data_IF_129198963209
#
_entry.id   IF_129198963209
#
_cell.length_a   1.000
_cell.length_b   1.000
_cell.length_c   1.000
_cell.angle_alpha   90.00
_cell.angle_beta   90.00
_cell.angle_gamma   90.00
#
_symmetry.space_group_name_H-M   'P 1'
#
loop_
_entity.id
_entity.type
_entity.pdbx_description
1 polymer ?
#
# COMPACT_ATOMS: atom_id res chain seq x y z
N UNK A 1 -18.96 3.43 21.54
CA UNK A 1 -18.57 3.87 19.54
C UNK A 1 -17.79 4.68 20.29
N UNK A 2 -17.53 5.84 21.14
CA UNK A 2 -16.72 7.20 21.07
C UNK A 2 -15.10 6.59 21.07
N UNK A 3 -14.78 5.78 22.62
CA UNK A 3 -13.65 4.79 23.39
C UNK A 3 -13.19 4.23 22.09
N UNK A 4 -14.19 3.64 21.44
CA UNK A 4 -12.92 2.52 20.18
C UNK A 4 -12.69 3.48 19.16
N UNK A 5 -13.30 4.38 18.64
CA UNK A 5 -12.62 5.36 17.73
C UNK A 5 -11.38 6.09 18.00
N UNK A 6 -11.43 6.27 19.17
CA UNK A 6 -10.41 6.93 20.03
C UNK A 6 -9.55 6.17 19.95
N UNK A 7 -9.52 4.90 20.40
CA UNK A 7 -8.45 4.29 20.33
C UNK A 7 -8.23 3.37 18.59
N UNK A 8 -8.70 3.82 17.76
CA UNK A 8 -7.89 3.56 16.61
C UNK A 8 -7.52 4.51 16.11
N UNK A 9 -7.89 5.74 16.24
CA UNK A 9 -7.11 7.24 16.04
C UNK A 9 -6.01 6.80 16.58
N UNK A 10 -5.81 7.19 17.72
CA UNK A 10 -4.39 6.46 18.45
C UNK A 10 -3.57 5.37 18.25
N UNK A 11 -4.51 4.63 17.90
CA UNK A 11 -3.53 3.43 16.91
C UNK A 11 -2.80 4.03 14.97
N UNK A 12 -4.08 4.45 14.80
CA UNK A 12 -3.42 5.24 13.23
C UNK A 12 -1.99 6.01 13.41
N UNK A 13 -2.17 7.33 14.79
CA UNK A 13 -1.13 8.17 14.96
C UNK A 13 -0.10 7.23 15.39
N UNK A 14 -0.09 6.26 15.61
CA UNK A 14 1.22 5.21 16.55
C UNK A 14 1.76 5.10 15.92
N UNK A 15 0.92 4.28 14.65
CA UNK A 15 1.84 3.32 13.55
C UNK A 15 1.97 3.98 12.24
N UNK A 16 1.65 5.54 11.95
CA UNK A 16 2.01 6.50 11.08
C UNK A 16 3.60 6.78 11.66
N UNK A 17 3.79 7.18 12.97
CA UNK A 17 4.86 7.70 13.50
C UNK A 17 6.03 6.32 13.94
N UNK A 18 5.72 5.01 13.59
CA UNK A 18 6.61 3.95 13.44
C UNK A 18 7.04 3.83 12.21
N UNK A 19 5.71 3.62 11.36
CA UNK A 19 6.66 3.48 10.06
C UNK A 19 7.37 4.35 8.98
N UNK A 20 7.32 5.80 9.58
CA UNK A 20 8.47 6.61 9.10
C UNK A 20 9.34 6.92 10.04
N UNK A 21 9.63 5.98 10.82
CA UNK A 21 10.51 6.36 12.07
C UNK A 21 12.22 5.74 11.19
N UNK A 22 11.78 5.06 10.54
CA UNK A 22 13.51 3.87 10.19
C UNK A 22 12.98 3.63 8.71
N UNK A 23 13.96 3.28 7.81
CA UNK A 23 14.04 2.94 6.58
C UNK A 23 13.12 1.24 6.67
N UNK A 24 13.54 0.56 7.12
CA UNK A 24 12.77 -0.92 7.53
C UNK A 24 11.82 -0.96 7.79
N UNK A 25 10.91 0.17 8.64
CA UNK A 25 9.87 -0.24 9.05
C UNK A 25 8.81 0.22 7.99
N UNK A 26 9.33 1.68 7.59
CA UNK A 26 8.86 1.81 6.19
C UNK A 26 8.35 0.93 4.48
N UNK A 27 9.80 0.23 4.75
CA UNK A 27 9.51 -1.07 3.68
C UNK A 27 8.71 -2.42 4.12
N UNK A 28 8.24 -2.67 5.50
CA UNK A 28 7.45 -3.10 5.65
C UNK A 28 5.72 -3.46 5.44
N UNK A 29 5.69 -2.14 6.06
CA UNK A 29 5.05 -1.48 5.54
C UNK A 29 4.42 -1.26 4.26
N UNK A 30 5.38 -0.70 3.22
CA UNK A 30 5.09 -1.00 1.42
C UNK A 30 4.69 -2.76 1.35
N UNK A 31 5.15 -3.58 1.90
CA UNK A 31 4.73 -4.80 1.53
C UNK A 31 3.89 -5.35 1.88
N UNK A 32 3.16 -4.86 2.99
CA UNK A 32 1.91 -5.17 3.57
C UNK A 32 0.67 -4.29 2.59
N UNK A 33 1.39 -3.24 1.81
CA UNK A 33 0.26 -2.47 1.67
C UNK A 33 0.01 -2.54 0.00
N UNK A 34 1.25 -3.38 -0.27
CA UNK A 34 1.48 -3.97 -1.95
C UNK A 34 0.49 -4.78 -2.02
N UNK A 35 -0.30 -5.68 -1.36
CA UNK A 35 -1.18 -6.76 -1.08
C UNK A 35 -2.70 -5.99 -0.93
N UNK A 36 -2.83 -4.94 -0.46
CA UNK A 36 -3.96 -4.47 -0.20
C UNK A 36 -3.93 -3.18 -1.15
N UNK A 37 -3.44 -2.99 -2.28
CA UNK A 37 -2.95 -1.85 -2.65
C UNK A 37 -4.75 -1.19 -3.47
N UNK A 38 -5.94 -1.90 -3.14
CA UNK A 38 -7.18 -0.93 -3.46
C UNK A 38 -7.65 -0.19 -2.20
N UNK A 39 -7.27 -1.16 -0.95
CA UNK A 39 -7.42 0.00 0.05
C UNK A 39 -6.75 1.34 0.41
N UNK A 40 -7.46 2.57 0.92
CA UNK A 40 -7.06 4.01 0.76
C UNK A 40 -5.70 3.72 1.93
N UNK A 41 -4.56 5.00 1.80
CA UNK A 41 -3.40 4.65 2.73
C UNK A 41 -3.78 4.69 4.01
N UNK A 42 -4.80 5.01 4.36
CA UNK A 42 -5.58 5.30 6.25
C UNK A 42 -6.00 4.06 6.82
N UNK A 43 -6.54 3.24 5.39
CA UNK A 43 -6.49 1.79 6.26
C UNK A 43 -5.94 0.60 5.72
N UNK A 44 -4.56 0.79 4.83
CA UNK A 44 -3.77 0.52 4.65
C UNK A 44 -3.06 0.23 6.04
N UNK A 45 -2.67 1.16 6.52
CA UNK A 45 -1.80 1.91 7.60
C UNK A 45 -2.81 1.11 8.85
N UNK A 46 -3.88 1.28 8.92
CA UNK A 46 -4.75 0.20 10.02
C UNK A 46 -4.73 -0.68 9.96
N UNK A 47 -4.97 -1.41 8.48
CA UNK A 47 -4.67 -3.48 8.34
C UNK A 47 -3.24 -3.91 8.69
N UNK A 48 -2.27 -2.86 8.32
CA UNK A 48 -0.87 -3.19 8.65
C UNK A 48 -0.57 -3.00 10.05
N UNK A 49 -1.23 -2.52 11.21
CA UNK A 49 -1.18 -2.43 12.29
C UNK A 49 -2.23 -3.24 12.94
N UNK A 50 -2.96 -4.05 12.58
CA UNK A 50 -3.93 -5.35 13.55
C UNK A 50 -3.45 -6.43 12.57
N UNK A 51 -2.62 -6.19 11.26
CA UNK A 51 -2.94 -7.57 11.09
C UNK A 51 -1.66 -7.25 9.43
N UNK A 52 -0.53 -7.42 9.48
CA UNK A 52 0.73 -7.04 8.67
C UNK A 52 1.14 -8.23 7.53
N UNK A 53 0.42 -9.11 7.97
CA UNK A 53 0.11 -10.53 6.82
C UNK A 53 -0.67 -10.52 6.16
N UNK A 54 -1.73 -9.62 7.00
CA UNK A 54 -3.32 -10.04 5.74
C UNK A 54 -2.81 -9.79 4.41
N UNK A 55 -3.57 -10.87 3.26
CA UNK A 55 -3.45 -11.27 1.81
C UNK A 55 -4.22 -10.27 1.11
N UNK A 56 -5.44 -10.68 1.22
CA UNK A 56 -6.83 -9.82 0.84
C UNK A 56 -8.35 -9.23 2.07
N UNK A 57 -8.37 -8.64 2.04
CA UNK A 57 -9.56 -8.10 3.65
C UNK A 57 -10.56 -7.47 2.40
N UNK A 58 -11.80 -7.90 3.24
CA UNK A 58 -13.13 -7.49 2.91
C UNK A 58 -13.85 -7.22 3.77
N UNK A 59 -15.09 -6.90 3.86
CA UNK A 59 -16.18 -6.79 4.60
C UNK A 59 -17.08 -8.00 4.76
N UNK A 60 -17.72 -8.25 5.53
CA UNK A 60 -18.83 -9.08 5.70
C UNK A 60 -19.66 -9.23 4.47
N UNK A 61 -19.95 -8.12 4.01
CA UNK A 61 -20.92 -8.32 2.96
C UNK A 61 -20.82 -8.89 1.90
N UNK A 62 -19.33 -8.84 1.27
CA UNK A 62 -18.56 -9.22 0.52
C UNK A 62 -18.13 -10.20 0.60
N UNK A 63 -17.62 -10.85 1.72
CA UNK A 63 -17.26 -12.21 1.77
C UNK A 63 -18.59 -13.09 1.92
N UNK A 64 -19.97 -12.70 2.22
CA UNK A 64 -20.84 -13.60 1.94
C UNK A 64 -21.91 -13.06 0.53
N UNK A 65 -21.55 -12.17 -0.17
CA UNK A 65 -22.39 -11.97 -1.11
C UNK A 65 -21.60 -12.41 -2.06
N UNK A 66 -20.67 -11.84 -2.36
CA UNK A 66 -19.54 -11.48 -3.64
C UNK A 66 -18.86 -13.30 -3.63
N UNK A 67 -18.61 -13.48 -2.39
CA UNK A 67 -17.64 -14.73 -2.64
C UNK A 67 -18.18 -16.14 -2.42
N UNK A 68 -18.86 -15.65 -1.42
CA UNK A 68 -20.17 -17.02 -1.00
C UNK A 68 -18.75 -17.60 0.32
N UNK A 69 -18.36 -17.13 0.88
CA UNK A 69 -17.74 -16.97 1.81
C UNK A 69 -17.92 -16.71 3.71
N UNK A 70 -17.94 -17.56 4.39
CA UNK A 70 -18.51 -16.91 5.47
C UNK A 70 -16.60 -16.23 7.07
N UNK A 71 -17.39 -15.80 7.17
CA UNK A 71 -16.12 -15.23 8.69
C UNK A 71 -16.36 -16.30 9.26
N UNK A 72 -15.45 -17.29 9.92
CA UNK A 72 -14.74 -18.02 11.28
C UNK A 72 -15.80 -17.46 12.52
N UNK A 73 -16.14 -18.18 13.15
CA UNK A 73 -16.90 -17.69 14.33
C UNK A 73 -15.06 -17.49 15.38
N UNK A 74 -15.00 -16.35 16.43
CA UNK A 74 -14.26 -15.74 16.66
C UNK A 74 -13.35 -15.07 15.78
N UNK A 75 -13.58 -14.97 14.79
CA UNK A 75 -12.15 -14.18 14.32
C UNK A 75 -12.40 -12.69 14.36
N UNK A 76 -11.38 -11.76 14.81
CA UNK A 76 -11.24 -10.61 15.01
C UNK A 76 -11.22 -9.79 13.71
N UNK A 77 -12.35 -8.62 14.12
CA UNK A 77 -12.23 -7.65 12.62
C UNK A 77 -11.26 -6.60 12.59
N UNK A 78 -10.51 -6.46 11.77
CA UNK A 78 -9.91 -4.83 11.38
C UNK A 78 -10.64 -3.95 11.25
N UNK A 79 -10.60 -3.18 12.17
CA UNK A 79 -11.25 -1.71 12.64
C UNK A 79 -10.86 -0.54 11.67
N UNK A 80 -11.38 -0.32 10.68
CA UNK A 80 -11.08 0.98 9.93
C UNK A 80 -12.01 2.00 9.89
N UNK A 81 -11.75 2.98 9.41
CA UNK A 81 -12.27 4.44 9.54
C UNK A 81 -13.53 4.27 8.35
N UNK A 82 -14.57 4.49 8.77
CA UNK A 82 -16.05 4.44 7.24
C UNK A 82 -16.06 6.24 7.11
N UNK A 83 -15.89 6.50 5.69
CA UNK A 83 -16.02 7.67 5.38
C UNK A 83 -16.97 7.59 4.86
N UNK A 84 -18.34 6.98 4.72
CA UNK A 84 -19.31 7.01 4.61
C UNK A 84 -20.58 6.90 5.73
N UNK A 85 -19.78 6.16 6.50
CA UNK A 85 -20.86 6.45 7.86
C UNK A 85 -21.20 7.73 8.76
N UNK A 86 -21.70 8.00 9.87
CA UNK A 86 -21.87 8.92 10.77
C UNK A 86 -20.41 9.48 11.42
N UNK A 87 -20.11 11.11 11.54
CA UNK A 87 -19.05 10.92 12.54
C UNK A 87 -18.55 10.21 13.65
N UNK A 88 -17.22 9.72 13.35
CA UNK A 88 -16.68 8.74 14.22
C UNK A 88 -16.97 7.84 14.15
N UNK A 89 -17.41 7.02 13.04
CA UNK A 89 -17.70 5.54 12.81
C UNK A 89 -16.92 4.79 12.28
N UNK A 90 -16.66 3.14 12.43
CA UNK A 90 -15.93 2.30 12.29
C UNK A 90 -16.64 1.50 11.31
N UNK A 91 -15.79 0.93 10.28
CA UNK A 91 -16.01 -0.34 9.28
C UNK A 91 -15.15 -1.78 9.89
N UNK A 92 -15.72 -2.96 9.40
CA UNK A 92 -14.54 -3.96 9.61
C UNK A 92 -14.96 -4.70 8.50
N UNK A 93 -13.24 -4.96 8.43
CA UNK A 93 -12.39 -5.72 7.46
C UNK A 93 -12.49 -7.24 7.93
N UNK A 94 -12.26 -8.19 7.34
CA UNK A 94 -11.51 -9.86 7.42
C UNK A 94 -10.77 -10.07 6.46
N UNK A 95 -9.35 -10.85 7.02
CA UNK A 95 -8.78 -11.43 5.82
C UNK A 95 -9.59 -12.18 4.94
N UNK A 96 -8.64 -13.34 4.36
CA UNK A 96 -9.01 -14.22 3.20
C UNK A 96 -9.33 -15.51 4.47
N UNK A 97 -7.67 -15.54 4.92
CA UNK A 97 -7.66 -16.53 5.84
C UNK A 97 -8.35 -16.52 6.96
N UNK A 98 -9.21 -15.17 7.49
CA UNK A 98 -10.40 -15.32 8.61
C UNK A 98 -12.17 -15.79 8.51
N UNK A 99 -12.10 -16.48 6.90
CA UNK A 99 -12.91 -17.11 6.43
C UNK A 99 -12.74 -18.63 6.12
N UNK A 100 -14.26 -19.26 5.56
CA UNK A 100 -14.60 -20.27 5.07
C UNK A 100 -15.44 -20.37 4.07
N UNK A 101 -15.22 -21.65 3.30
CA UNK A 101 -15.87 -21.96 1.94
C UNK A 101 -17.69 -22.10 2.56
N UNK A 102 -18.61 -21.68 2.39
CA UNK A 102 -20.30 -22.21 2.28
C UNK A 102 -20.42 -23.27 1.99
N UNK A 103 -21.30 -24.23 2.52
CA UNK A 103 -22.02 -25.30 2.75
C UNK A 103 -22.15 -25.48 1.13
N UNK A 104 -22.38 -25.04 -0.58
CA UNK A 104 -22.43 -25.51 -1.76
C UNK A 104 -21.11 -24.72 -2.27
N UNK A 105 -19.68 -24.10 -1.74
CA UNK A 105 -18.84 -23.98 -2.03
C UNK A 105 -18.98 -22.54 -1.92
N UNK A 106 -17.55 -21.42 -2.86
CA UNK A 106 -16.96 -20.72 -3.14
C UNK A 106 -16.65 -20.19 -3.82
N UNK A 107 -17.06 -18.53 -4.12
CA UNK A 107 -16.43 -17.89 -5.38
C UNK A 107 -14.86 -18.05 -5.81
N UNK A 108 -14.14 -18.06 -6.43
CA UNK A 108 -12.76 -17.74 -6.70
C UNK A 108 -12.10 -16.30 -6.06
N UNK A 109 -11.62 -16.22 -5.19
CA UNK A 109 -11.57 -15.04 -4.32
C UNK A 109 -10.07 -14.50 -5.70
N UNK A 110 -10.23 -13.39 -6.40
CA UNK A 110 -8.76 -12.87 -7.70
C UNK A 110 -7.86 -12.23 -6.63
N UNK A 111 -7.23 -13.00 -6.35
CA UNK A 111 -5.78 -12.53 -5.58
C UNK A 111 -4.76 -12.57 -6.54
N UNK A 112 -4.66 -11.67 -7.16
CA UNK A 112 -3.98 -11.29 -9.00
C UNK A 112 -2.52 -11.79 -8.04
N UNK A 113 -1.54 -12.73 -9.22
CA UNK A 113 -0.81 -12.84 -9.30
C UNK A 113 0.21 -12.78 -10.69
N UNK A 114 1.65 -12.67 -10.62
CA UNK A 114 1.76 -12.46 -11.72
C UNK A 114 2.31 -13.67 -11.84
N UNK A 115 1.94 -13.76 -13.71
CA UNK A 115 2.36 -15.34 -14.13
C UNK A 115 3.48 -14.64 -15.38
N UNK A 116 4.48 -15.75 -15.69
CA UNK A 116 5.51 -15.07 -16.30
C UNK A 116 5.00 -15.03 -17.87
N UNK A 117 4.44 -16.12 -18.31
CA UNK A 117 3.29 -15.47 -19.67
C UNK A 117 2.31 -14.40 -19.29
N UNK A 118 2.56 -13.16 -18.67
CA UNK A 118 2.31 -12.53 -18.90
C UNK A 118 3.03 -11.20 -18.85
N UNK A 119 4.48 -11.45 -18.25
CA UNK A 119 5.03 -10.48 -18.05
C UNK A 119 5.26 -9.67 -19.49
N UNK A 120 5.77 -10.06 -20.54
CA UNK A 120 6.16 -9.31 -22.30
C UNK A 120 4.47 -7.85 -22.37
N UNK A 121 3.49 -8.21 -21.81
CA UNK A 121 2.42 -8.13 -22.38
C UNK A 121 2.08 -6.61 -20.72
N UNK A 122 2.66 -6.84 -19.86
CA UNK A 122 2.90 -6.13 -18.73
C UNK A 122 3.71 -4.93 -18.90
N UNK A 123 4.58 -5.31 -19.64
CA UNK A 123 5.68 -4.49 -19.48
C UNK A 123 5.42 -3.61 -20.47
N UNK A 124 4.69 -3.68 -21.81
CA UNK A 124 3.63 -2.94 -23.01
C UNK A 124 3.22 -2.47 -22.19
N UNK A 125 2.15 -2.39 -21.78
CA UNK A 125 1.47 -1.92 -21.18
C UNK A 125 1.89 -0.95 -20.16
N UNK A 126 2.56 -1.38 -19.34
CA UNK A 126 3.08 0.08 -18.37
C UNK A 126 3.63 1.21 -19.40
N UNK A 127 4.54 0.55 -20.20
CA UNK A 127 5.61 2.08 -20.95
C UNK A 127 4.33 3.17 -22.06
N UNK A 128 3.15 1.72 -23.10
CA UNK A 128 2.18 2.52 -23.14
C UNK A 128 1.36 3.46 -22.18
N UNK A 129 1.27 2.85 -21.01
CA UNK A 129 1.26 4.04 -19.93
C UNK A 129 1.76 5.47 -19.14
N UNK A 130 2.43 4.75 -18.94
CA UNK A 130 3.61 5.44 -17.50
C UNK A 130 4.60 6.08 -18.98
N UNK A 131 4.86 6.06 -20.23
CA UNK A 131 5.81 6.59 -20.75
C UNK A 131 6.48 5.69 -21.51
N UNK A 132 7.55 5.66 -22.49
CA UNK A 132 8.96 4.85 -23.36
C UNK A 132 9.72 4.17 -22.12
N UNK A 133 10.05 2.69 -21.91
CA UNK A 133 10.22 2.21 -21.24
C UNK A 133 11.79 1.65 -21.99
N UNK A 134 13.23 1.49 -21.37
CA UNK A 134 14.32 1.13 -22.17
C UNK A 134 14.69 -0.30 -21.86
N UNK A 135 14.05 -0.78 -20.64
CA UNK A 135 14.19 -1.79 -19.72
C UNK A 135 14.02 -3.26 -20.42
N UNK A 136 15.13 -3.94 -20.57
CA UNK A 136 15.23 -5.57 -21.07
C UNK A 136 14.15 -6.39 -20.42
N UNK A 137 14.04 -6.42 -19.32
CA UNK A 137 13.58 -7.21 -17.69
C UNK A 137 12.53 -6.53 -17.23
N UNK A 138 11.41 -7.23 -16.86
CA UNK A 138 10.58 -6.35 -15.91
C UNK A 138 10.87 -5.59 -14.36
N UNK A 139 12.12 -5.51 -13.91
CA UNK A 139 12.42 -5.37 -12.92
C UNK A 139 12.83 -4.00 -13.65
N UNK A 140 13.54 -3.71 -14.32
CA UNK A 140 13.69 -2.76 -15.02
C UNK A 140 12.74 -1.50 -15.69
N UNK A 141 11.87 -2.67 -15.90
CA UNK A 141 10.39 -1.37 -17.05
C UNK A 141 9.88 -1.09 -15.63
N UNK A 142 9.59 -1.85 -14.66
CA UNK A 142 8.86 -1.51 -12.95
C UNK A 142 9.92 -0.40 -12.62
N UNK A 143 10.91 0.07 -12.73
CA UNK A 143 11.46 1.15 -11.64
C UNK A 143 11.37 2.66 -12.64
N UNK A 144 11.60 2.25 -14.25
CA UNK A 144 11.20 3.01 -15.11
C UNK A 144 10.07 3.95 -15.46
N UNK A 145 8.99 2.76 -14.91
CA UNK A 145 7.34 3.22 -14.71
C UNK A 145 7.64 3.92 -13.81
N UNK A 146 7.74 3.49 -12.39
CA UNK A 146 7.88 4.33 -11.02
C UNK A 146 8.74 5.60 -11.11
N UNK A 147 9.88 5.86 -12.17
CA UNK A 147 10.21 7.53 -12.50
C UNK A 147 9.38 7.70 -12.92
N UNK A 148 8.86 7.31 -13.97
CA UNK A 148 7.72 8.44 -14.94
C UNK A 148 6.35 8.76 -14.43
N UNK A 149 5.96 7.52 -13.73
CA UNK A 149 5.26 7.80 -12.56
C UNK A 149 5.02 9.00 -11.43
N UNK A 150 6.36 9.10 -10.60
CA UNK A 150 6.48 9.90 -10.03
C UNK A 150 6.66 11.25 -10.83
N UNK A 151 7.71 10.97 -11.71
CA UNK A 151 7.68 12.56 -12.07
C UNK A 151 6.50 13.54 -12.88
N UNK A 152 5.82 12.50 -13.48
CA UNK A 152 4.40 13.31 -13.68
C UNK A 152 3.50 13.91 -12.87
N UNK A 153 3.68 13.19 -11.90
CA UNK A 153 2.26 13.58 -10.20
C UNK A 153 3.33 14.74 -9.41
N UNK A 154 4.79 14.84 -9.53
CA UNK A 154 5.52 15.74 -8.69
C UNK A 154 5.51 17.15 -8.35
N UNK A 155 4.67 17.50 -9.18
CA UNK A 155 4.61 19.51 -9.64
C UNK A 155 3.08 19.52 -8.66
N UNK A 156 2.55 18.61 -8.58
CA UNK A 156 1.40 18.66 -7.95
C UNK A 156 1.44 18.37 -6.03
N UNK A 157 2.48 17.51 -5.64
CA UNK A 157 3.02 17.67 -4.65
C UNK A 157 4.34 18.25 -4.30
N UNK A 158 4.89 19.22 -4.81
CA UNK A 158 6.01 19.72 -4.63
C UNK A 158 5.44 21.12 -3.85
N UNK A 159 4.27 21.76 -4.04
CA UNK A 159 3.56 22.77 -3.09
C UNK A 159 3.12 22.68 -1.70
N UNK A 160 2.62 21.13 -1.86
CA UNK A 160 1.90 20.27 -0.73
C UNK A 160 2.97 20.19 0.32
N UNK A 161 4.13 19.25 0.30
CA UNK A 161 5.59 18.82 0.55
C UNK A 161 5.80 20.49 1.20
N UNK A 162 6.19 21.26 1.07
CA UNK A 162 6.42 23.13 1.23
C UNK A 162 5.45 23.54 2.16
N UNK A 163 4.34 22.86 2.54
CA UNK A 163 3.49 23.19 3.74
C UNK A 163 3.60 22.19 4.78
N UNK A 164 4.27 21.36 4.68
CA UNK A 164 4.45 20.21 5.52
C UNK A 164 5.77 20.13 6.34
N UNK A 165 7.07 20.93 5.80
CA UNK A 165 8.00 20.99 5.97
C UNK A 165 8.04 21.21 7.89
N UNK A 166 7.75 22.28 8.18
CA UNK A 166 7.62 23.02 8.99
C UNK A 166 7.66 21.64 10.29
N UNK A 167 8.37 21.92 11.05
CA UNK A 167 9.13 21.00 12.34
C UNK A 167 9.23 19.74 12.15
N UNK A 168 9.95 19.15 10.98
CA UNK A 168 10.79 18.28 10.63
C UNK A 168 12.12 18.58 9.87
N UNK A 169 12.87 17.93 9.51
CA UNK A 169 14.56 17.80 9.53
C UNK A 169 14.52 18.03 7.78
N UNK A 170 13.64 18.27 7.34
CA UNK A 170 13.23 19.28 5.97
C UNK A 170 13.32 20.58 5.86
N UNK A 171 13.14 21.01 7.26
CA UNK A 171 12.82 22.51 7.40
C UNK A 171 14.09 23.38 7.28
N UNK A 172 15.55 22.85 7.01
CA UNK A 172 16.55 23.16 6.81
C UNK A 172 16.68 23.22 5.72
N UNK A 173 16.32 22.42 4.93
CA UNK A 173 16.54 22.08 3.54
C UNK A 173 16.16 23.43 2.52
N UNK A 174 16.14 23.61 1.49
CA UNK A 174 15.74 24.39 0.42
C UNK A 174 15.03 23.97 -0.03
N UNK A 175 14.08 24.36 -0.94
CA UNK A 175 13.15 23.64 -1.92
C UNK A 175 13.46 22.49 -3.15
N UNK A 176 14.90 22.43 -3.93
CA UNK A 176 15.21 21.66 -4.45
C UNK A 176 15.99 20.37 -3.47
N UNK A 177 16.38 20.93 -2.86
CA UNK A 177 16.91 19.34 -2.01
C UNK A 177 15.95 18.71 -1.71
N UNK A 178 14.52 19.48 -0.76
CA UNK A 178 13.43 18.99 -0.88
C UNK A 178 13.00 17.83 -1.80
N UNK A 179 12.75 18.50 -2.50
CA UNK A 179 12.28 17.51 -4.19
C UNK A 179 12.92 16.51 -4.22
N UNK A 180 14.11 16.41 -4.46
CA UNK A 180 15.13 15.74 -5.12
C UNK A 180 14.72 14.41 -3.64
N UNK A 181 14.75 14.23 -1.88
CA UNK A 181 14.55 13.85 -1.42
C UNK A 181 13.10 12.72 -1.73
N UNK A 182 12.22 13.78 -1.50
CA UNK A 182 11.35 13.32 -1.88
C UNK A 182 10.90 12.87 -3.06
N UNK A 183 11.48 13.12 -4.11
CA UNK A 183 11.44 12.19 -5.65
C UNK A 183 12.35 10.49 -5.67
N UNK A 184 13.56 11.01 -4.93
CA UNK A 184 14.03 9.56 -4.49
C UNK A 184 13.23 8.43 -3.70
N UNK A 185 12.68 8.85 -2.40
CA UNK A 185 11.95 8.23 -1.89
C UNK A 185 10.60 7.75 -2.27
N UNK A 186 9.44 8.38 -3.09
CA UNK A 186 8.23 8.25 -4.07
C UNK A 186 8.81 7.30 -5.06
N UNK A 187 9.79 7.72 -5.69
CA UNK A 187 10.48 6.54 -6.79
C UNK A 187 10.62 5.08 -6.15
N UNK A 188 11.65 4.89 -5.28
CA UNK A 188 11.81 3.71 -4.93
C UNK A 188 10.68 3.02 -4.14
N UNK A 189 9.85 3.72 -3.24
CA UNK A 189 8.66 3.18 -2.71
C UNK A 189 7.94 2.41 -3.74
N UNK A 190 7.44 3.01 -4.71
CA UNK A 190 6.29 3.07 -5.56
C UNK A 190 7.11 1.55 -6.60
N UNK A 191 8.15 1.71 -6.99
CA UNK A 191 9.28 0.34 -7.58
C UNK A 191 9.12 -0.56 -6.57
N UNK A 192 9.69 -0.61 -5.50
CA UNK A 192 9.58 -1.78 -4.45
C UNK A 192 7.92 -2.21 -4.33
N UNK A 193 7.17 -1.75 -4.41
CA UNK A 193 5.54 -2.26 -3.75
C UNK A 193 5.54 -2.76 -5.46
N UNK A 194 5.33 -2.13 -6.55
CA UNK A 194 5.37 -3.02 -7.81
C UNK A 194 5.83 -4.33 -7.66
N UNK A 195 7.66 -4.08 -7.43
CA UNK A 195 8.12 -5.60 -7.60
C UNK A 195 7.67 -6.53 -6.45
N UNK A 196 7.87 -6.09 -5.31
CA UNK A 196 6.77 -6.86 -4.20
C UNK A 196 5.39 -7.36 -4.63
N UNK A 197 4.91 -6.81 -5.74
CA UNK A 197 3.65 -7.05 -5.94
C UNK A 197 3.57 -8.25 -6.98
N UNK A 198 4.55 -7.84 -8.20
CA UNK A 198 4.77 -8.93 -9.12
C UNK A 198 5.60 -10.16 -8.75
N UNK A 199 5.93 -10.43 -7.21
CA UNK A 199 6.49 -11.00 -6.91
C UNK A 199 8.07 -11.49 -7.05
N UNK A 200 8.90 -10.31 -7.72
CA UNK A 200 10.34 -10.30 -7.65
C UNK A 200 11.14 -10.05 -6.32
N UNK A 201 12.25 -10.83 -6.02
CA UNK A 201 13.35 -10.75 -4.58
C UNK A 201 13.71 -9.29 -5.05
N UNK A 202 13.31 -8.29 -4.29
CA UNK A 202 13.74 -6.95 -3.94
C UNK A 202 14.81 -6.97 -3.32
N UNK A 203 15.60 -7.69 -2.66
CA UNK A 203 17.07 -7.46 -1.67
C UNK A 203 18.02 -6.99 -2.87
N UNK A 204 18.15 -7.35 -3.94
CA UNK A 204 19.04 -7.04 -5.15
C UNK A 204 18.81 -5.60 -5.71
N UNK A 205 17.61 -5.08 -5.26
CA UNK A 205 17.52 -3.83 -5.98
C UNK A 205 17.44 -2.31 -5.01
N UNK A 206 17.64 -2.98 -3.84
CA UNK A 206 17.43 -1.57 -2.97
C UNK A 206 17.99 -1.77 -1.55
N UNK A 207 18.57 -0.73 -1.19
CA UNK A 207 19.81 -0.57 -0.13
C UNK A 207 19.14 -0.18 0.86
N UNK A 208 18.67 -0.19 2.02
CA UNK A 208 18.41 0.51 3.37
C UNK A 208 18.40 1.79 3.31
N UNK A 209 19.26 2.25 2.76
CA UNK A 209 19.63 3.88 2.48
C UNK A 209 18.90 4.43 1.44
N UNK A 210 18.14 3.45 0.63
CA UNK A 210 16.94 3.86 -1.07
C UNK A 210 15.86 4.70 0.26
N UNK A 211 15.36 4.40 1.33
CA UNK A 211 14.62 4.63 2.00
C UNK A 211 14.32 5.68 3.45
N UNK A 212 15.51 6.69 3.59
CA UNK A 212 15.43 7.13 4.62
C UNK A 212 15.94 8.48 3.75
#
# INVERSE_FOLDING_TARGET
MAAKYQLITELYRRTGKAVTGNPQAWQNFLASACRNYKCRFDEQLLIYAQRPDAVAVAGLETWNRQFKRWVNKDSRGIAVFDPKGRRNTLKYYFDISDTHEGYYGSRPVPIWQMERRYEQAVMERLSDRFGETSGSDLASVLMETAENAVADNLPDYAEQLKGCVKGSFLEELDGYNIEVIYRRLAVNSVAFMLMSRCGLDTEGYFEREDFA
#
